data_IF_966856711854
#
_entry.id   IF_966856711854
#
_cell.length_a   1.000
_cell.length_b   1.000
_cell.length_c   1.000
_cell.angle_alpha   90.00
_cell.angle_beta   90.00
_cell.angle_gamma   90.00
#
_symmetry.space_group_name_H-M   'P 1'
#
loop_
_entity.id
_entity.type
_entity.pdbx_description
1 polymer ?
#
# COMPACT_ATOMS: atom_id res chain seq x y z
N UNK A 1 4.82 16.00 1.43
CA UNK A 1 3.45 16.12 0.45
C UNK A 1 3.66 18.25 0.36
N UNK A 2 3.54 18.26 -0.73
CA UNK A 2 2.84 19.83 -0.61
C UNK A 2 1.87 19.97 0.02
N UNK A 3 1.11 20.97 0.25
CA UNK A 3 0.25 21.83 0.47
C UNK A 3 -0.99 21.66 -0.74
N UNK A 4 -0.43 21.76 -1.29
CA UNK A 4 -1.27 21.75 -3.16
C UNK A 4 -1.96 20.31 -3.09
N UNK A 5 -1.03 19.27 -3.23
CA UNK A 5 -1.19 17.27 -3.06
C UNK A 5 -2.68 17.36 -2.06
N UNK A 6 -2.50 17.71 -1.21
CA UNK A 6 -2.84 17.67 0.04
C UNK A 6 -4.44 18.21 -0.03
N UNK A 7 -4.58 19.29 -0.20
CA UNK A 7 -5.62 20.20 -1.25
C UNK A 7 -6.58 19.71 -2.56
N UNK A 8 -5.69 19.35 -2.77
CA UNK A 8 -6.17 18.41 -4.17
C UNK A 8 -6.68 17.51 -4.25
N UNK A 9 -6.36 15.86 -3.06
CA UNK A 9 -7.08 15.17 -2.70
C UNK A 9 -8.09 15.05 -1.60
N UNK A 10 -8.43 16.42 -0.40
CA UNK A 10 -9.58 16.87 0.16
C UNK A 10 -10.72 17.49 -1.08
N UNK A 11 -10.02 18.39 -2.13
CA UNK A 11 -11.33 18.48 -2.75
C UNK A 11 -12.10 17.74 -3.70
N UNK A 12 -11.22 16.21 -4.55
CA UNK A 12 -11.71 15.44 -5.37
C UNK A 12 -12.09 14.26 -4.56
N UNK A 13 -12.22 14.02 -2.97
CA UNK A 13 -12.79 13.34 -2.15
C UNK A 13 -14.15 13.82 -1.74
N UNK A 14 -14.37 15.35 -1.82
CA UNK A 14 -15.84 16.07 -2.08
C UNK A 14 -16.66 15.52 -3.22
N UNK A 15 -15.83 15.14 -4.34
CA UNK A 15 -16.51 15.38 -5.56
C UNK A 15 -16.66 13.40 -6.03
N UNK A 16 -15.54 12.46 -5.41
CA UNK A 16 -15.26 11.19 -6.06
C UNK A 16 -15.31 10.40 -5.11
N UNK A 17 -16.22 9.80 -4.89
CA UNK A 17 -15.92 8.70 -3.84
C UNK A 17 -14.93 7.69 -4.05
N UNK A 18 -14.11 7.65 -5.10
CA UNK A 18 -13.14 7.20 -5.01
C UNK A 18 -12.11 7.53 -5.22
N UNK A 19 -10.86 6.87 -4.08
CA UNK A 19 -9.62 7.70 -3.85
C UNK A 19 -8.84 7.75 -5.29
N UNK A 20 -7.47 8.75 -5.52
CA UNK A 20 -6.96 8.84 -6.05
C UNK A 20 -5.89 7.55 -6.13
N UNK A 21 -5.41 7.18 -7.76
CA UNK A 21 -4.26 6.36 -7.55
C UNK A 21 -4.79 4.93 -7.44
N UNK A 22 -5.89 4.68 -7.41
CA UNK A 22 -6.47 3.11 -7.24
C UNK A 22 -6.39 2.53 -8.01
N UNK A 23 -5.35 1.18 -8.22
CA UNK A 23 -5.39 0.40 -9.16
C UNK A 23 -4.57 -1.38 -8.42
N UNK A 24 -5.16 -2.07 -9.06
CA UNK A 24 -5.01 -3.43 -9.01
C UNK A 24 -3.37 -4.02 -9.56
N UNK A 25 -2.37 -4.42 -8.93
CA UNK A 25 -0.84 -5.18 -8.97
C UNK A 25 -1.52 -6.37 -10.07
N UNK A 26 -2.11 -6.92 -8.30
CA UNK A 26 -2.92 -8.89 -8.73
C UNK A 26 -3.90 -8.58 -9.04
N UNK A 27 -4.46 -8.49 -9.96
CA UNK A 27 -6.18 -8.61 -10.10
C UNK A 27 -7.00 -9.35 -9.29
N UNK A 28 -7.80 -8.38 -8.18
CA UNK A 28 -8.29 -9.08 -6.81
C UNK A 28 -7.71 -9.54 -5.63
N UNK A 29 -6.73 -9.05 -5.83
CA UNK A 29 -5.65 -9.70 -4.69
C UNK A 29 -5.11 -8.81 -3.97
N UNK A 30 -4.11 -7.72 -4.52
CA UNK A 30 -3.10 -6.77 -4.44
C UNK A 30 -3.51 -5.52 -5.23
N UNK A 31 -3.85 -4.39 -4.38
CA UNK A 31 -3.73 -3.01 -5.12
C UNK A 31 -3.42 -1.99 -4.51
N UNK A 32 -2.40 -1.17 -4.86
CA UNK A 32 -2.29 -0.20 -4.61
C UNK A 32 -3.01 1.38 -4.60
N UNK A 33 -3.22 2.21 -3.72
CA UNK A 33 -3.77 3.37 -3.49
C UNK A 33 -3.15 4.83 -3.22
N UNK A 34 -3.83 5.93 -3.43
CA UNK A 34 -3.37 6.87 -2.32
C UNK A 34 -4.36 6.62 -1.57
N UNK A 35 -4.35 7.96 -0.31
CA UNK A 35 -5.10 8.08 1.14
C UNK A 35 -6.38 8.30 0.83
N UNK A 36 -7.19 7.16 1.29
CA UNK A 36 -8.93 7.77 1.57
C UNK A 36 -8.62 8.77 2.45
N UNK A 37 -9.11 10.19 1.73
CA UNK A 37 -9.42 10.88 2.76
C UNK A 37 -10.66 11.56 3.38
N UNK A 38 -12.19 10.53 2.75
CA UNK A 38 -13.28 10.38 3.22
C UNK A 38 -13.29 9.19 3.91
N UNK A 39 -14.55 9.25 4.72
CA UNK A 39 -15.11 7.43 4.80
C UNK A 39 -16.07 7.05 3.52
N UNK A 40 -16.30 8.07 2.49
CA UNK A 40 -17.10 7.47 1.44
C UNK A 40 -15.54 6.99 0.71
N UNK A 41 -15.08 7.66 0.28
CA UNK A 41 -13.57 6.80 -0.18
C UNK A 41 -13.29 5.40 0.29
N UNK A 42 -13.37 5.36 1.66
CA UNK A 42 -12.34 3.78 2.44
C UNK A 42 -13.53 2.89 2.03
N UNK A 43 -15.18 3.50 1.96
CA UNK A 43 -16.44 2.52 1.71
C UNK A 43 -15.96 1.96 0.43
N UNK A 44 -15.41 2.89 -0.69
CA UNK A 44 -15.90 2.61 -2.11
C UNK A 44 -14.85 1.45 -2.44
N UNK A 45 -13.41 1.75 -1.19
CA UNK A 45 -11.91 0.57 -1.38
C UNK A 45 -12.71 -0.67 -0.81
N UNK A 46 -13.82 -0.47 0.31
CA UNK A 46 -13.98 -1.96 0.53
C UNK A 46 -15.25 -2.70 -0.20
N UNK A 47 -15.81 -1.65 -0.95
CA UNK A 47 -16.34 -2.21 -2.30
C UNK A 47 -16.13 -2.76 -3.24
N UNK A 48 -14.84 -2.90 -3.35
CA UNK A 48 -14.38 -3.30 -4.73
C UNK A 48 -13.94 -4.71 -3.96
N UNK A 49 -13.81 -5.46 -2.96
CA UNK A 49 -13.32 -5.98 -2.18
C UNK A 49 -12.01 -6.30 -1.36
N UNK A 50 -11.54 -4.82 -1.18
CA UNK A 50 -10.95 -5.28 0.10
C UNK A 50 -11.10 -5.15 1.30
N UNK A 51 -10.40 -6.51 1.68
CA UNK A 51 -10.68 -6.62 3.12
C UNK A 51 -9.25 -6.83 4.05
N UNK A 52 -8.46 -5.90 3.49
CA UNK A 52 -7.19 -5.86 4.58
C UNK A 52 -6.78 -4.48 3.82
N UNK A 53 -6.06 -3.51 5.06
CA UNK A 53 -5.27 -2.34 4.80
C UNK A 53 -4.19 -2.55 4.87
N UNK A 54 -2.82 -2.27 4.51
CA UNK A 54 -1.89 -1.45 4.87
C UNK A 54 -1.21 -0.19 4.55
N UNK A 55 -1.31 0.63 5.66
CA UNK A 55 -1.10 2.14 5.92
C UNK A 55 0.76 2.12 5.98
N UNK A 56 1.50 3.03 4.82
CA UNK A 56 2.14 3.32 5.00
C UNK A 56 2.87 5.21 5.21
N UNK A 57 2.50 5.25 6.23
CA UNK A 57 2.76 7.11 6.44
C UNK A 57 2.90 7.26 7.58
N UNK A 58 2.87 8.69 8.19
CA UNK A 58 3.42 9.21 9.30
C UNK A 58 2.09 8.91 10.08
N UNK A 59 0.44 9.01 9.98
CA UNK A 59 -0.29 9.01 9.94
C UNK A 59 -1.70 7.53 10.11
N UNK A 60 -1.62 6.93 10.89
CA UNK A 60 -2.89 6.07 10.53
C UNK A 60 -4.07 6.50 9.73
N UNK A 61 -5.17 5.39 9.54
CA UNK A 61 -6.58 6.22 8.67
C UNK A 61 -7.32 5.74 10.32
N UNK A 62 -8.76 6.87 10.27
CA UNK A 62 -9.42 7.16 11.40
C UNK A 62 -9.85 5.74 11.77
N UNK A 63 -10.06 5.32 13.55
CA UNK A 63 -10.06 4.27 13.91
C UNK A 63 -11.51 4.29 13.59
N UNK A 64 -12.27 4.90 13.84
CA UNK A 64 -13.81 4.80 13.64
C UNK A 64 -13.80 4.48 12.24
N UNK A 65 -13.58 4.29 11.44
CA UNK A 65 -13.94 3.54 9.71
C UNK A 65 -13.86 2.43 9.83
N UNK A 66 -13.29 1.49 11.03
CA UNK A 66 -13.17 0.07 11.02
C UNK A 66 -13.84 -0.50 12.10
N UNK A 67 -14.58 0.52 13.10
CA UNK A 67 -15.66 -0.09 13.48
C UNK A 67 -17.26 -0.34 13.00
N UNK A 68 -17.12 -0.95 11.53
CA UNK A 68 -17.94 -1.33 10.97
C UNK A 68 -18.81 -2.42 10.79
N UNK A 69 -20.37 -2.78 11.56
CA UNK A 69 -20.99 -3.62 11.80
C UNK A 69 -20.97 -4.74 12.70
N UNK A 70 -21.76 -4.94 12.92
CA UNK A 70 -21.97 -6.36 14.04
C UNK A 70 -21.53 -8.15 13.00
N UNK A 71 -21.47 -7.87 12.16
CA UNK A 71 -20.87 -8.65 10.97
C UNK A 71 -19.42 -8.91 11.02
N UNK A 72 -18.83 -10.22 11.26
CA UNK A 72 -17.73 -10.46 11.16
C UNK A 72 -17.06 -11.40 9.77
N UNK A 73 -18.06 -10.59 8.79
CA UNK A 73 -17.88 -10.56 7.34
C UNK A 73 -17.23 -9.37 6.90
N UNK A 74 -17.57 -7.75 7.80
CA UNK A 74 -16.85 -6.81 7.34
C UNK A 74 -15.79 -6.53 8.08
N UNK A 75 -14.91 -7.07 8.87
CA UNK A 75 -14.26 -6.38 9.33
C UNK A 75 -12.84 -6.38 8.07
N UNK A 76 -12.61 -5.05 8.87
CA UNK A 76 -11.25 -5.03 7.35
C UNK A 76 -10.06 -5.29 8.50
N UNK A 77 -8.75 -6.33 8.45
CA UNK A 77 -7.55 -6.25 9.02
C UNK A 77 -6.44 -5.13 8.62
N UNK A 78 -5.81 -5.13 9.46
CA UNK A 78 -5.28 -3.43 9.48
C UNK A 78 -3.67 -3.22 9.94
N UNK A 79 -3.23 -2.88 9.10
CA UNK A 79 -1.65 -2.70 9.27
C UNK A 79 -0.89 -1.28 9.64
N UNK A 80 0.02 -1.14 9.96
CA UNK A 80 0.21 0.82 10.27
C UNK A 80 1.46 0.50 10.14
N UNK A 81 2.34 0.75 9.25
CA UNK A 81 3.80 1.23 9.28
C UNK A 81 4.15 2.55 9.50
N UNK A 82 4.50 3.26 10.03
CA UNK A 82 4.76 4.71 10.70
C UNK A 82 6.43 4.99 9.51
N UNK A 83 5.85 5.94 8.87
CA UNK A 83 7.04 5.98 7.77
C UNK A 83 6.67 7.19 6.77
N UNK A 84 7.98 8.20 7.22
CA UNK A 84 7.99 9.84 6.79
C UNK A 84 7.80 10.13 5.23
N UNK A 85 7.16 10.82 4.77
CA UNK A 85 7.32 11.68 3.57
C UNK A 85 8.79 11.09 2.64
N UNK A 86 8.97 10.59 1.63
CA UNK A 86 9.91 10.66 0.88
C UNK A 86 10.65 9.04 0.91
N UNK A 87 10.61 8.66 2.41
CA UNK A 87 11.10 7.67 3.49
C UNK A 87 11.03 6.37 2.63
N UNK A 88 11.45 5.61 3.60
CA UNK A 88 11.35 4.31 2.85
C UNK A 88 10.90 3.58 4.32
N UNK A 89 10.26 2.28 4.36
CA UNK A 89 9.71 1.73 5.40
C UNK A 89 11.29 0.86 5.53
N UNK A 90 11.58 0.23 7.22
CA UNK A 90 12.74 -0.57 7.37
C UNK A 90 12.91 -2.05 6.58
N UNK A 91 14.20 -2.74 7.10
CA UNK A 91 13.90 -4.08 6.01
C UNK A 91 12.94 -5.00 7.02
N UNK A 92 12.60 -4.89 7.99
CA UNK A 92 11.84 -5.55 9.29
C UNK A 92 10.10 -4.86 8.69
N UNK A 93 9.97 -3.85 8.81
CA UNK A 93 8.55 -3.68 8.00
C UNK A 93 8.83 -3.83 6.59
N UNK A 94 9.37 -4.10 5.92
CA UNK A 94 8.89 -4.76 4.42
C UNK A 94 8.46 -6.17 4.83
N UNK A 95 9.12 -6.81 5.47
CA UNK A 95 9.76 -7.98 6.07
C UNK A 95 7.86 -8.41 6.36
N UNK A 96 7.51 -7.65 7.69
CA UNK A 96 5.96 -7.72 7.96
C UNK A 96 5.20 -7.17 7.32
N UNK A 97 5.28 -6.09 6.13
CA UNK A 97 4.21 -6.10 5.41
C UNK A 97 4.07 -7.07 4.37
N UNK A 98 5.40 -7.61 3.97
CA UNK A 98 4.93 -8.86 3.06
C UNK A 98 4.34 -10.00 3.60
N UNK A 99 4.61 -10.03 4.75
CA UNK A 99 4.11 -11.20 5.28
C UNK A 99 2.93 -11.17 5.56
N UNK A 100 2.05 -9.86 6.12
CA UNK A 100 1.03 -10.01 6.29
C UNK A 100 0.13 -10.02 5.12
N UNK A 101 0.29 -9.04 3.98
CA UNK A 101 -0.45 -9.20 2.56
C UNK A 101 -0.36 -10.48 2.30
N UNK A 102 0.92 -11.32 2.20
CA UNK A 102 1.04 -12.57 1.90
C UNK A 102 -0.24 -13.79 2.77
N UNK A 103 -0.14 -13.88 3.85
CA UNK A 103 -0.96 -14.28 4.96
C UNK A 103 -2.57 -13.67 4.81
N UNK A 104 -3.11 -12.34 4.23
CA UNK A 104 -4.20 -12.19 4.02
C UNK A 104 -4.81 -12.72 2.42
N UNK A 105 -3.80 -12.66 1.60
CA UNK A 105 -4.36 -12.85 0.21
C UNK A 105 -4.49 -14.32 0.41
N UNK A 106 -3.73 -15.20 1.25
CA UNK A 106 -3.63 -16.97 1.36
C UNK A 106 -5.27 -16.85 2.04
N UNK A 107 -5.63 -16.42 2.75
CA UNK A 107 -6.65 -16.12 3.50
C UNK A 107 -8.56 -15.39 2.53
N UNK A 108 -7.81 -15.03 1.27
CA UNK A 108 -9.39 -14.75 0.70
C UNK A 108 -9.25 -13.41 0.69
N UNK A 109 -8.70 -12.70 1.60
CA UNK A 109 -8.85 -11.08 2.17
C UNK A 109 -7.94 -10.66 0.71
N UNK A 110 -8.58 -9.36 0.02
CA UNK A 110 -7.54 -8.90 -1.01
C UNK A 110 -7.08 -7.67 -0.13
N UNK A 111 -6.11 -7.52 -0.41
CA UNK A 111 -5.31 -6.40 0.53
C UNK A 111 -5.10 -5.02 -0.45
N UNK A 112 -5.32 -3.71 0.03
CA UNK A 112 -4.90 -2.69 -0.61
C UNK A 112 -3.52 -1.89 0.55
N UNK A 113 -2.52 -1.34 -0.44
CA UNK A 113 -1.46 -0.85 0.38
C UNK A 113 -1.46 0.72 -0.17
N UNK A 114 -1.17 1.54 0.86
CA UNK A 114 -1.49 2.80 0.76
C UNK A 114 -0.68 3.79 1.39
N UNK A 115 -0.06 4.96 0.47
CA UNK A 115 0.22 6.02 2.06
C UNK A 115 -0.34 7.38 1.46
N UNK A 116 0.20 8.60 1.23
CA UNK A 116 -0.75 10.02 0.89
C UNK A 116 -0.94 10.36 -0.91
N UNK A 117 0.14 9.76 -1.32
CA UNK A 117 -0.55 9.75 -3.19
C UNK A 117 -0.36 8.40 -3.95
N UNK A 118 -0.38 7.45 -2.75
CA UNK A 118 -0.05 6.13 -3.12
C UNK A 118 0.89 5.45 -4.71
N UNK A 119 2.01 6.37 -4.21
CA UNK A 119 3.23 6.08 -5.13
C UNK A 119 4.23 5.61 -4.17
N UNK A 120 5.50 6.80 -4.16
CA UNK A 120 7.10 6.29 -2.78
C UNK A 120 6.35 5.22 -2.30
N UNK A 121 6.18 5.45 -0.96
CA UNK A 121 6.10 4.69 0.05
C UNK A 121 5.10 3.05 -0.45
N UNK A 122 4.20 3.52 -1.38
CA UNK A 122 3.17 2.55 -1.59
C UNK A 122 3.98 1.65 -2.70
N UNK A 123 4.66 2.12 -3.61
CA UNK A 123 5.43 1.32 -4.51
C UNK A 123 6.35 0.90 -3.73
N UNK A 124 7.28 1.05 -2.79
CA UNK A 124 7.99 0.49 -2.02
C UNK A 124 7.91 -1.04 -1.34
N UNK A 125 6.65 -1.12 -1.01
CA UNK A 125 6.04 -2.55 -0.37
C UNK A 125 5.26 -3.41 -1.67
N UNK A 126 4.85 -2.62 -2.47
CA UNK A 126 4.29 -3.53 -3.81
C UNK A 126 5.45 -4.39 -4.33
N UNK A 127 6.49 -3.71 -4.45
CA UNK A 127 7.39 -3.68 -5.28
C UNK A 127 8.25 -5.22 -4.09
N UNK A 128 8.60 -5.13 -2.63
CA UNK A 128 8.98 -6.24 -1.89
C UNK A 128 8.31 -7.18 -1.90
N UNK A 129 7.19 -6.85 -2.15
CA UNK A 129 5.92 -8.61 -1.97
C UNK A 129 6.68 -9.13 -3.43
N UNK A 130 6.69 -8.29 -5.03
CA UNK A 130 7.23 -8.61 -5.99
C UNK A 130 8.89 -9.83 -5.76
N UNK A 131 9.25 -9.47 -5.53
CA UNK A 131 10.58 -9.50 -4.38
C UNK A 131 10.15 -11.01 -3.70
N UNK A 132 9.77 -11.17 -2.80
CA UNK A 132 9.80 -12.13 -2.11
C UNK A 132 9.33 -13.19 -2.54
N UNK A 133 7.81 -12.80 -2.88
CA UNK A 133 6.49 -14.37 -3.29
C UNK A 133 6.71 -14.20 -5.04
N UNK A 134 6.71 -13.59 -5.71
CA UNK A 134 7.78 -13.72 -6.91
C UNK A 134 8.85 -14.16 -7.64
N UNK A 135 9.38 -13.86 -6.70
CA UNK A 135 11.26 -14.42 -7.47
C UNK A 135 11.41 -13.30 -8.26
N UNK A 136 11.55 -12.13 -7.89
CA UNK A 136 12.29 -10.90 -9.07
C UNK A 136 13.03 -10.62 -8.19
N UNK A 137 13.99 -9.95 -9.11
CA UNK A 137 15.36 -9.49 -8.25
C UNK A 137 14.19 -7.77 -8.27
N UNK A 138 15.42 -7.03 -7.03
CA UNK A 138 14.60 -5.66 -6.82
C UNK A 138 14.41 -4.51 -7.99
N UNK A 139 15.51 -4.40 -9.17
CA UNK A 139 15.15 -3.87 -10.20
C UNK A 139 14.49 -4.37 -11.65
N UNK A 140 14.04 -5.42 -11.52
CA UNK A 140 12.52 -6.36 -12.27
C UNK A 140 11.31 -5.95 -11.59
N UNK A 141 11.53 -5.73 -9.98
CA UNK A 141 10.14 -5.44 -9.73
C UNK A 141 10.10 -3.94 -9.46
N UNK A 142 10.82 -3.12 -9.18
CA UNK A 142 10.80 -1.91 -9.52
C UNK A 142 10.30 -1.57 -10.67
N UNK A 143 10.86 -1.60 -11.93
CA UNK A 143 10.40 -1.44 -13.59
C UNK A 143 9.10 -2.10 -13.44
N UNK A 144 8.30 -3.13 -12.87
CA UNK A 144 7.18 -3.74 -13.04
C UNK A 144 6.02 -2.83 -12.35
N UNK A 145 6.02 -2.53 -11.21
CA UNK A 145 5.52 -1.80 -10.48
C UNK A 145 5.66 -0.03 -11.11
N UNK A 146 6.43 0.56 -11.48
CA UNK A 146 6.27 1.56 -12.34
C UNK A 146 5.88 1.63 -13.51
N UNK A 147 5.79 0.57 -14.67
CA UNK A 147 4.89 0.26 -15.61
C UNK A 147 3.26 0.15 -15.18
N UNK A 148 3.20 -0.44 -14.22
CA UNK A 148 1.79 -0.61 -13.55
C UNK A 148 0.97 1.16 -13.48
N UNK A 149 1.96 1.59 -12.29
CA UNK A 149 1.42 2.13 -11.63
C UNK A 149 2.86 3.83 -12.32
N UNK A 150 2.44 4.53 -12.76
CA UNK A 150 3.77 5.54 -13.18
C UNK A 150 3.63 6.48 -11.77
N UNK A 151 5.27 6.85 -11.77
CA UNK A 151 5.53 7.57 -10.79
C UNK A 151 5.61 6.56 -9.24
N UNK A 152 5.53 5.29 -9.02
CA UNK A 152 5.81 4.60 -8.16
C UNK A 152 7.58 4.89 -7.90
N UNK A 153 7.74 4.62 -6.28
CA UNK A 153 9.19 4.79 -6.27
C UNK A 153 10.24 5.80 -6.21
N UNK A 154 9.90 6.97 -5.65
CA UNK A 154 10.47 8.19 -5.75
C UNK A 154 11.52 8.79 -5.62
N UNK A 155 11.81 8.18 -4.36
CA UNK A 155 13.28 8.51 -4.20
C UNK A 155 14.71 7.34 -4.19
N UNK A 156 15.06 7.99 -3.87
CA UNK A 156 16.99 6.82 -4.27
C UNK A 156 16.54 5.93 -2.57
N UNK A 157 15.82 6.58 -1.38
CA UNK A 157 15.77 5.93 -0.37
C UNK A 157 15.15 4.90 -0.53
N UNK A 158 14.02 4.74 -1.19
CA UNK A 158 12.77 3.86 -1.55
C UNK A 158 13.25 2.74 -1.92
N UNK A 159 14.13 2.94 -3.62
CA UNK A 159 14.91 2.09 -4.36
C UNK A 159 15.93 1.28 -3.28
N UNK A 160 16.65 1.81 -2.97
CA UNK A 160 17.98 1.12 -1.81
C UNK A 160 16.77 0.63 -0.96
N UNK A 161 15.92 0.85 0.08
CA UNK A 161 15.54 -0.16 0.52
C UNK A 161 14.54 -1.61 -0.09
N UNK A 162 14.08 -1.48 -1.25
CA UNK A 162 13.72 -2.58 -1.76
C UNK A 162 15.01 -3.54 -2.27
N UNK A 163 16.13 -2.77 -2.59
CA UNK A 163 17.47 -3.34 -3.44
C UNK A 163 18.14 -3.89 -2.08
N UNK A 164 17.91 -3.64 -0.54
CA UNK A 164 18.44 -3.68 0.56
C UNK A 164 17.94 -5.39 0.93
N UNK A 165 16.59 -5.09 0.83
CA UNK A 165 15.58 -6.09 1.08
C UNK A 165 15.39 -7.36 -0.36
N UNK A 166 16.11 -7.04 -1.27
CA UNK A 166 16.47 -8.51 -2.02
C UNK A 166 17.39 -9.36 -1.09
N UNK A 167 18.89 -8.32 -0.66
CA UNK A 167 20.07 -8.42 -0.51
C UNK A 167 19.53 -9.48 0.97
N UNK A 168 18.99 -9.23 1.99
CA UNK A 168 18.69 -9.72 3.29
C UNK A 168 17.54 -11.06 2.88
N UNK A 169 16.57 -10.93 2.27
CA UNK A 169 16.19 -12.23 1.40
C UNK A 169 17.21 -13.39 0.85
N UNK A 170 18.18 -13.45 0.25
CA UNK A 170 19.14 -13.86 -0.36
C UNK A 170 20.63 -14.29 0.78
N UNK A 171 20.34 -13.73 1.81
CA UNK A 171 21.61 -13.71 3.12
C UNK A 171 20.67 -15.12 4.14
N UNK A 172 19.32 -15.52 4.07
CA UNK A 172 18.33 -16.03 4.41
C UNK A 172 18.15 -17.45 4.24
N UNK A 173 18.95 -17.52 2.62
CA UNK A 173 19.08 -19.24 2.18
C UNK A 173 20.02 -19.62 2.30
#
# INVERSE_FOLDING_TARGET
>A
LTRIGDTYRWIRGRVSDRPTNFSWVIEGKLAGCGLPVTEGEFKWVTEQGIKSIVTVREVPLPPEWFDGGDDDDDYVCYLHLKVEDFGAPTIEELDEAVDFIDQQIRSGKPVMVHCAAGKGRTGSVLAAYLVKKQGMTAEEAIEKIRSMRPGSIQSVVQETAVSMYEKYLKSKK
#
